data_IF_170283287083
#
_entry.id   IF_170283287083
#
_cell.length_a   1.000
_cell.length_b   1.000
_cell.length_c   1.000
_cell.angle_alpha   90.00
_cell.angle_beta   90.00
_cell.angle_gamma   90.00
#
_symmetry.space_group_name_H-M   'P 1'
#
loop_
_entity.id
_entity.type
_entity.pdbx_description
1 polymer ?
#
# COMPACT_ATOMS: atom_id res chain seq x y z
N UNK A 1 -0.93 -13.20 -12.03
CA UNK A 1 0.18 -12.51 -12.50
C UNK A 1 -0.21 -10.66 -11.54
N UNK A 2 0.60 -10.37 -10.59
CA UNK A 2 -0.33 -9.25 -10.00
C UNK A 2 0.44 -8.06 -10.40
N UNK A 3 -0.67 -7.35 -10.95
CA UNK A 3 -0.91 -6.24 -12.17
C UNK A 3 -0.01 -5.11 -11.35
N UNK A 4 0.28 -4.93 -9.79
CA UNK A 4 0.33 -3.69 -9.13
C UNK A 4 1.70 -3.06 -9.36
N UNK A 5 1.66 -1.71 -10.17
CA UNK A 5 2.63 -0.84 -10.54
C UNK A 5 3.90 -0.75 -9.09
N UNK A 6 5.08 -0.51 -10.03
CA UNK A 6 5.93 0.08 -8.79
C UNK A 6 5.47 1.59 -8.85
N UNK A 7 5.88 2.47 -7.70
CA UNK A 7 6.12 1.36 -6.26
C UNK A 7 4.90 0.77 -5.53
N UNK A 8 3.69 0.86 -6.09
CA UNK A 8 2.61 0.52 -5.09
C UNK A 8 3.11 -0.98 -4.46
N UNK A 9 3.28 -1.64 -5.30
CA UNK A 9 3.57 -3.38 -5.05
C UNK A 9 4.59 -3.39 -3.95
N UNK A 10 5.79 -2.63 -3.96
CA UNK A 10 7.36 -2.73 -2.85
C UNK A 10 6.80 -2.19 -1.64
N UNK A 11 5.80 -0.87 -1.73
CA UNK A 11 5.13 -0.58 -0.41
C UNK A 11 4.35 -1.16 0.36
N UNK A 12 3.53 -1.81 -0.22
CA UNK A 12 2.68 -2.60 0.08
C UNK A 12 3.37 -3.78 0.51
N UNK A 13 4.25 -4.61 0.14
CA UNK A 13 4.78 -6.10 0.35
C UNK A 13 5.64 -5.49 1.75
N UNK A 14 6.56 -4.39 2.07
CA UNK A 14 6.83 -4.00 2.50
C UNK A 14 6.71 -3.70 4.09
N UNK A 15 5.70 -2.84 4.18
CA UNK A 15 5.33 -2.05 5.48
C UNK A 15 4.03 -1.95 5.34
N UNK A 16 3.16 -2.51 4.31
CA UNK A 16 1.70 -3.59 5.00
C UNK A 16 1.54 -4.47 5.61
N UNK A 17 2.81 -5.44 5.64
CA UNK A 17 2.76 -6.57 6.61
C UNK A 17 2.37 -6.12 8.10
N UNK A 18 1.61 -6.99 8.74
CA UNK A 18 1.03 -6.75 9.88
C UNK A 18 2.26 -6.60 11.07
N UNK A 19 3.60 -7.23 10.88
CA UNK A 19 4.77 -7.59 11.61
C UNK A 19 5.46 -6.04 11.84
N UNK A 20 4.96 -5.72 10.18
CA UNK A 20 6.14 -4.44 10.55
C UNK A 20 5.52 -3.16 9.90
N UNK A 21 4.17 -2.96 9.89
CA UNK A 21 3.50 -1.80 9.72
C UNK A 21 3.88 -0.76 10.98
N UNK A 22 4.31 0.51 10.49
CA UNK A 22 4.83 1.11 10.98
C UNK A 22 4.87 2.89 10.13
N UNK A 23 3.38 3.50 10.09
CA UNK A 23 3.31 4.77 9.45
C UNK A 23 4.39 5.67 9.79
N UNK A 24 5.47 5.95 10.67
CA UNK A 24 6.54 6.78 10.43
C UNK A 24 7.70 6.13 9.50
N UNK A 25 7.84 4.81 9.68
CA UNK A 25 8.75 4.34 8.78
C UNK A 25 8.45 4.53 7.43
N UNK A 26 7.06 4.33 7.15
CA UNK A 26 6.45 4.35 5.55
C UNK A 26 7.24 6.08 5.43
N UNK A 27 6.26 7.08 5.98
CA UNK A 27 6.80 8.18 5.99
C UNK A 27 8.51 8.61 6.11
N UNK A 28 9.20 8.68 7.11
CA UNK A 28 10.48 8.35 6.87
C UNK A 28 11.59 7.67 5.83
N UNK A 29 11.09 6.73 5.05
CA UNK A 29 11.24 5.85 4.10
C UNK A 29 11.14 6.29 2.76
N UNK A 30 9.98 7.42 2.66
CA UNK A 30 9.46 7.62 1.77
C UNK A 30 9.88 9.34 1.35
N UNK A 31 9.92 9.90 2.87
CA UNK A 31 9.81 11.64 2.64
C UNK A 31 11.79 11.44 2.43
N UNK A 32 12.62 10.97 3.16
CA UNK A 32 13.97 11.15 3.17
C UNK A 32 14.84 10.69 1.72
N UNK A 33 14.45 9.71 0.70
CA UNK A 33 14.52 10.23 -0.13
C UNK A 33 16.05 8.65 0.00
N UNK A 34 16.08 8.24 0.87
CA UNK A 34 16.93 7.73 1.29
C UNK A 34 16.55 6.15 1.77
N UNK A 35 16.43 5.40 0.36
CA UNK A 35 15.82 4.04 1.27
C UNK A 35 14.45 3.53 0.22
N UNK A 36 14.26 4.66 -0.15
CA UNK A 36 13.06 4.14 -1.23
C UNK A 36 13.44 4.85 -2.79
N UNK A 37 13.79 4.91 -3.85
CA UNK A 37 14.55 5.21 -4.64
C UNK A 37 12.74 5.63 -5.53
N UNK A 38 11.78 5.36 -5.25
CA UNK A 38 10.59 5.98 -5.45
C UNK A 38 9.81 7.04 -5.32
N UNK A 39 8.58 7.62 -6.31
CA UNK A 39 8.29 9.00 -6.49
C UNK A 39 6.90 8.68 -5.15
N UNK A 40 6.88 9.10 -3.84
CA UNK A 40 6.09 9.00 -3.27
C UNK A 40 4.61 9.88 -3.38
N UNK A 41 4.51 10.53 -4.14
CA UNK A 41 3.33 11.58 -5.00
C UNK A 41 2.88 10.48 -5.64
N UNK A 42 3.37 9.57 -7.03
CA UNK A 42 3.51 8.41 -7.54
C UNK A 42 2.92 7.69 -6.84
N UNK A 43 2.99 6.81 -5.49
CA UNK A 43 2.70 5.73 -4.78
C UNK A 43 1.15 6.41 -4.55
N UNK A 44 0.95 7.32 -3.35
CA UNK A 44 -0.26 7.84 -3.07
C UNK A 44 -1.37 7.97 -4.90
N UNK A 45 -0.95 8.50 -5.68
CA UNK A 45 -1.74 8.39 -6.77
C UNK A 45 -1.89 6.92 -7.12
N UNK A 46 -0.99 6.06 -7.31
CA UNK A 46 -1.56 4.68 -7.50
C UNK A 46 -2.27 3.88 -6.59
N UNK A 47 -2.19 4.42 -5.33
CA UNK A 47 -2.57 3.88 -4.13
C UNK A 47 -4.45 3.93 -4.32
N UNK A 48 -4.29 5.28 -4.57
CA UNK A 48 -6.00 6.44 -4.80
C UNK A 48 -6.46 5.83 -5.77
N UNK A 49 -6.15 5.34 -7.33
CA UNK A 49 -6.43 5.47 -8.62
C UNK A 49 -6.61 3.79 -8.59
N UNK A 50 -6.09 2.45 -7.65
CA UNK A 50 -6.37 0.93 -6.95
C UNK A 50 -7.32 1.44 -6.25
N UNK A 51 -7.56 2.06 -5.45
CA UNK A 51 -9.16 2.07 -4.44
C UNK A 51 -10.07 2.55 -5.68
N UNK A 52 -10.26 3.12 -6.31
CA UNK A 52 -11.40 3.70 -7.00
C UNK A 52 -11.57 3.20 -7.61
N UNK A 53 -10.98 2.20 -8.81
CA UNK A 53 -10.79 1.63 -9.65
C UNK A 53 -11.17 0.05 -9.61
N UNK A 54 -11.13 0.15 -7.54
CA UNK A 54 -10.91 -1.15 -7.57
C UNK A 54 -10.00 -2.40 -8.04
N UNK A 55 -8.48 -2.09 -7.82
CA UNK A 55 -8.02 -2.58 -8.81
C UNK A 55 -6.92 -3.60 -8.26
N UNK A 56 -6.78 -3.53 -6.34
CA UNK A 56 -6.53 -4.72 -5.39
C UNK A 56 -7.76 -5.44 -4.95
N UNK A 57 -7.71 -7.23 -5.39
CA UNK A 57 -8.12 -7.76 -4.46
C UNK A 57 -7.83 -8.18 -3.04
N UNK A 58 -8.65 -8.84 -1.98
CA UNK A 58 -8.13 -9.51 -0.93
C UNK A 58 -7.59 -10.18 -1.33
N UNK A 59 -7.59 -11.30 -1.76
CA UNK A 59 -6.54 -12.56 -2.60
C UNK A 59 -4.96 -11.94 -2.66
N UNK A 60 -5.35 -11.09 -3.66
CA UNK A 60 -3.73 -10.44 -4.26
C UNK A 60 -3.16 -9.41 -3.33
N UNK A 61 -4.02 -8.69 -2.67
CA UNK A 61 -3.65 -8.27 -1.19
C UNK A 61 -2.86 -8.96 -0.29
N UNK A 62 -3.43 -9.92 0.12
CA UNK A 62 -3.05 -11.46 0.96
C UNK A 62 -1.78 -11.70 0.74
N UNK A 63 -2.10 -12.31 -1.05
CA UNK A 63 -0.65 -12.76 -1.02
C UNK A 63 0.66 -12.18 -1.32
N UNK A 64 0.70 -10.37 -1.27
CA UNK A 64 1.44 -9.59 -1.40
C UNK A 64 1.95 -9.10 -0.02
N UNK A 65 0.72 -9.28 1.11
CA UNK A 65 1.60 -8.72 2.70
C UNK A 65 0.91 -9.91 3.76
N UNK A 66 0.26 -11.03 3.06
CA UNK A 66 0.12 -11.94 3.78
C UNK A 66 -0.83 -11.44 4.76
N UNK A 67 -1.24 -10.67 4.26
CA UNK A 67 -3.01 -10.24 5.12
C UNK A 67 -3.86 -10.55 4.50
N UNK A 68 -4.65 -11.33 5.38
CA UNK A 68 -6.29 -11.80 5.19
C UNK A 68 -7.22 -10.84 5.18
N UNK A 69 -8.04 -10.22 4.31
CA UNK A 69 -8.92 -9.32 4.42
C UNK A 69 -10.71 -10.40 4.16
N UNK A 70 -11.41 -10.56 5.02
CA UNK A 70 -12.46 -11.07 5.10
C UNK A 70 -13.47 -10.74 3.89
N UNK A 71 -13.43 -9.12 3.49
CA UNK A 71 -14.40 -8.67 2.38
C UNK A 71 -13.41 -7.26 1.75
N UNK A 72 -13.84 -7.25 0.27
CA UNK A 72 -13.10 -6.34 -0.09
C UNK A 72 -13.60 -4.66 0.23
N UNK A 73 -14.41 -4.79 0.92
CA UNK A 73 -14.92 -3.33 1.85
C UNK A 73 -13.68 -3.40 2.78
N UNK A 74 -13.39 -4.29 3.70
CA UNK A 74 -12.67 -3.97 4.89
C UNK A 74 -11.17 -3.48 4.01
N UNK A 75 -10.91 -4.45 3.26
CA UNK A 75 -9.97 -3.92 2.24
C UNK A 75 -9.56 -2.53 1.69
N UNK A 76 -10.40 -2.18 1.38
CA UNK A 76 -11.02 -0.64 0.72
C UNK A 76 -10.18 0.00 1.71
N UNK A 77 -11.37 0.13 3.18
CA UNK A 77 -11.53 0.67 3.97
C UNK A 77 -9.83 0.58 5.04
N UNK A 78 -9.05 -0.05 4.95
CA UNK A 78 -7.82 -0.20 5.15
C UNK A 78 -7.37 0.18 4.36
N UNK A 79 -7.35 0.56 3.11
CA UNK A 79 -6.21 1.28 2.05
C UNK A 79 -6.25 2.83 1.80
N UNK A 80 -8.08 3.05 2.55
CA UNK A 80 -8.29 4.70 2.46
C UNK A 80 -7.61 4.69 3.94
N UNK A 81 -7.91 4.40 5.29
CA UNK A 81 -6.80 4.56 5.87
C UNK A 81 -5.26 4.86 6.08
N UNK A 82 -5.09 3.76 5.49
CA UNK A 82 -3.37 4.14 5.04
C UNK A 82 -2.93 5.28 4.21
N UNK A 83 -4.22 5.63 3.39
CA UNK A 83 -3.80 7.07 2.35
C UNK A 83 -4.17 8.25 3.17
N UNK A 84 -5.14 8.32 4.02
CA UNK A 84 -5.64 8.99 5.25
C UNK A 84 -4.19 8.74 6.21
N UNK A 85 -4.04 8.31 7.10
CA UNK A 85 -2.45 8.37 7.75
C UNK A 85 -1.09 8.96 6.54
N UNK A 86 -1.13 8.61 5.87
CA UNK A 86 -0.01 9.18 4.83
C UNK A 86 -0.45 10.80 4.14
N UNK A 87 -1.24 11.52 4.10
CA UNK A 87 -1.21 12.43 3.97
C UNK A 87 -0.69 13.75 4.85
#
# INVERSE_FOLDING_TARGET
MNNFKEPLKTVLKKYCHIECYDPELIKRAVVSGKGFPYDFELFKEQLRDAIDQNLISPSEYEQLTEEDFDSRENLNEWLEELLDDLS
#
